data_IF_686292866296
#
_entry.id   IF_686292866296
#
_cell.length_a   1.000
_cell.length_b   1.000
_cell.length_c   1.000
_cell.angle_alpha   90.00
_cell.angle_beta   90.00
_cell.angle_gamma   90.00
#
_symmetry.space_group_name_H-M   'P 1'
#
loop_
_entity.id
_entity.type
_entity.pdbx_description
1 polymer ?
#
# COMPACT_ATOMS: atom_id res chain seq x y z
N UNK A 1 13.24 -24.30 -19.52
CA UNK A 1 12.66 -23.45 -17.98
C UNK A 1 11.27 -22.63 -18.46
N UNK A 2 10.38 -23.67 -18.69
CA UNK A 2 9.03 -23.15 -19.23
C UNK A 2 8.67 -21.63 -18.17
N UNK A 3 8.72 -20.64 -19.02
CA UNK A 3 7.68 -19.34 -19.35
C UNK A 3 6.64 -20.07 -19.25
N UNK A 4 5.94 -20.14 -18.51
CA UNK A 4 4.01 -19.78 -18.08
C UNK A 4 3.38 -18.77 -18.94
N UNK A 5 3.32 -19.80 -19.98
CA UNK A 5 2.28 -19.09 -20.79
C UNK A 5 1.36 -19.12 -20.41
N UNK A 6 1.25 -17.36 -20.69
CA UNK A 6 -0.50 -17.21 -19.62
C UNK A 6 -1.57 -18.49 -20.07
N UNK A 7 -2.19 -19.38 -20.02
CA UNK A 7 -2.76 -20.31 -20.13
C UNK A 7 -3.90 -19.69 -21.35
N UNK A 8 -4.29 -19.59 -22.70
CA UNK A 8 -5.21 -19.69 -23.86
C UNK A 8 -6.92 -19.77 -22.92
N UNK A 9 -6.71 -20.32 -21.67
CA UNK A 9 -8.03 -19.82 -20.91
C UNK A 9 -7.93 -18.45 -20.52
N UNK A 10 -7.33 -17.95 -19.59
CA UNK A 10 -6.78 -16.98 -18.93
C UNK A 10 -7.02 -15.62 -19.75
N UNK A 11 -6.71 -15.88 -20.66
CA UNK A 11 -6.47 -14.27 -21.87
C UNK A 11 -7.85 -14.36 -23.09
N UNK A 12 -8.72 -15.79 -22.65
CA UNK A 12 -10.53 -15.66 -22.81
C UNK A 12 -10.65 -15.01 -21.76
N UNK A 13 -10.79 -15.46 -20.65
CA UNK A 13 -11.18 -14.64 -19.24
C UNK A 13 -11.14 -13.64 -19.35
N UNK A 14 -9.47 -12.82 -19.32
CA UNK A 14 -9.86 -11.45 -18.96
C UNK A 14 -10.12 -10.94 -20.58
N UNK A 15 -10.58 -11.17 -21.58
CA UNK A 15 -11.29 -10.54 -22.68
C UNK A 15 -12.83 -10.63 -22.30
N UNK A 16 -13.21 -11.57 -22.10
CA UNK A 16 -14.33 -11.77 -21.48
C UNK A 16 -15.12 -10.88 -20.48
N UNK A 17 -14.33 -10.75 -19.41
CA UNK A 17 -13.91 -9.64 -18.04
C UNK A 17 -13.85 -8.42 -18.95
N UNK A 18 -13.23 -8.34 -19.75
CA UNK A 18 -13.02 -6.58 -20.33
C UNK A 18 -14.30 -6.17 -21.16
N UNK A 19 -14.34 -7.41 -21.91
CA UNK A 19 -15.67 -6.93 -22.64
C UNK A 19 -16.71 -6.29 -20.91
N UNK A 20 -17.32 -6.99 -20.53
CA UNK A 20 -18.13 -6.56 -19.38
C UNK A 20 -18.25 -5.61 -18.90
N UNK A 21 -16.22 -4.93 -18.08
CA UNK A 21 -15.98 -3.54 -18.00
C UNK A 21 -16.21 -2.50 -18.60
N UNK A 22 -16.29 -3.00 -20.25
CA UNK A 22 -16.26 -1.81 -21.36
C UNK A 22 -18.27 -1.44 -21.11
N UNK A 23 -19.06 -2.90 -21.34
CA UNK A 23 -20.64 -2.17 -21.31
C UNK A 23 -20.55 -1.75 -20.30
N UNK A 24 -20.31 -2.00 -19.17
CA UNK A 24 -20.90 -1.16 -17.93
C UNK A 24 -19.90 0.41 -17.69
N UNK A 25 -18.84 0.55 -18.13
CA UNK A 25 -18.37 1.90 -18.46
C UNK A 25 -19.08 2.72 -19.50
N UNK A 26 -19.53 2.50 -20.63
CA UNK A 26 -20.26 2.55 -21.55
C UNK A 26 -21.74 2.99 -21.15
N UNK A 27 -22.30 3.13 -20.47
CA UNK A 27 -23.43 3.18 -19.31
C UNK A 27 -23.12 3.76 -18.56
N UNK A 28 -22.16 4.50 -17.91
CA UNK A 28 -21.70 5.01 -16.51
C UNK A 28 -22.59 6.76 -17.16
N UNK A 29 -22.68 7.13 -17.71
CA UNK A 29 -23.36 8.50 -18.08
C UNK A 29 -24.48 8.49 -18.31
N UNK A 30 -25.53 7.66 -18.46
CA UNK A 30 -26.67 7.40 -18.89
C UNK A 30 -27.77 6.91 -17.52
N UNK A 31 -26.93 6.41 -16.77
CA UNK A 31 -27.75 5.60 -15.51
C UNK A 31 -27.23 5.01 -14.94
N UNK A 32 -26.17 6.13 -14.29
CA UNK A 32 -24.74 6.19 -12.82
C UNK A 32 -25.50 4.99 -11.72
N UNK A 33 -26.58 5.04 -11.29
CA UNK A 33 -27.07 4.04 -10.13
C UNK A 33 -27.36 2.67 -10.69
N UNK A 34 -27.59 2.32 -11.83
CA UNK A 34 -27.74 1.56 -12.11
C UNK A 34 -26.55 0.36 -12.87
N UNK A 35 -25.77 1.60 -13.08
CA UNK A 35 -23.74 1.02 -13.60
C UNK A 35 -23.86 0.92 -12.50
N UNK A 36 -23.56 1.37 -11.42
CA UNK A 36 -23.29 1.02 -9.83
C UNK A 36 -23.25 -0.26 -9.16
N UNK A 37 -25.17 -0.03 -8.96
CA UNK A 37 -25.44 -1.71 -8.69
C UNK A 37 -24.63 -2.69 -10.07
N UNK A 38 -24.73 -2.82 -11.27
CA UNK A 38 -24.27 -3.86 -11.86
C UNK A 38 -22.45 -3.79 -11.88
N UNK A 39 -21.93 -3.26 -11.35
CA UNK A 39 -20.11 -3.31 -10.63
C UNK A 39 -20.17 -3.85 -9.12
N UNK A 40 -21.44 -3.59 -8.26
CA UNK A 40 -21.52 -5.03 -7.06
C UNK A 40 -22.20 -5.99 -7.56
N UNK A 41 -22.87 -6.15 -8.89
CA UNK A 41 -23.53 -7.47 -8.90
C UNK A 41 -22.36 -8.41 -9.91
N UNK A 42 -21.45 -7.78 -10.79
CA UNK A 42 -20.09 -8.39 -11.19
C UNK A 42 -19.36 -8.53 -10.03
N UNK A 43 -18.61 -7.71 -9.03
CA UNK A 43 -18.05 -7.91 -8.06
C UNK A 43 -18.60 -9.23 -7.39
N UNK A 44 -20.03 -9.71 -6.96
CA UNK A 44 -20.34 -10.81 -6.57
C UNK A 44 -20.30 -11.93 -6.70
N UNK A 45 -20.18 -11.95 -8.54
CA UNK A 45 -20.46 -13.22 -9.39
C UNK A 45 -19.34 -13.71 -9.13
N UNK A 46 -17.88 -12.45 -9.29
CA UNK A 46 -16.36 -13.34 -8.79
C UNK A 46 -15.95 -13.28 -7.67
N UNK A 47 -16.55 -12.66 -6.51
CA UNK A 47 -16.10 -12.86 -4.92
C UNK A 47 -16.71 -13.74 -4.51
N UNK A 48 -18.24 -14.31 -4.51
CA UNK A 48 -18.96 -15.27 -4.39
C UNK A 48 -19.35 -14.75 -3.17
N UNK A 49 -18.96 -15.90 -2.22
CA UNK A 49 -18.85 -16.68 -0.65
C UNK A 49 -17.69 -15.63 -0.16
N UNK A 50 -16.88 -15.00 -0.57
CA UNK A 50 -15.92 -14.26 0.28
C UNK A 50 -16.06 -13.27 1.10
N UNK A 51 -17.81 -12.62 0.41
CA UNK A 51 -18.62 -11.49 1.40
C UNK A 51 -19.97 -12.35 1.56
N UNK A 52 -20.75 -12.19 2.51
CA UNK A 52 -21.98 -12.83 2.92
C UNK A 52 -22.89 -11.85 2.32
N UNK A 53 -24.10 -12.42 1.79
CA UNK A 53 -25.15 -11.84 0.77
C UNK A 53 -25.82 -10.13 1.66
N UNK A 54 -25.72 -10.36 2.57
CA UNK A 54 -25.90 -9.03 3.13
C UNK A 54 -25.12 -7.72 3.36
N UNK A 55 -23.76 -7.91 3.06
CA UNK A 55 -22.79 -7.21 2.91
C UNK A 55 -22.56 -6.73 1.49
N UNK A 56 -22.82 -7.64 0.22
CA UNK A 56 -23.55 -6.99 -1.13
C UNK A 56 -24.45 -5.90 -1.01
N UNK A 57 -25.72 -6.41 -0.48
CA UNK A 57 -26.49 -5.73 -0.56
C UNK A 57 -26.48 -3.97 0.05
N UNK A 58 -25.83 -4.41 1.65
CA UNK A 58 -25.50 -3.38 2.02
C UNK A 58 -24.49 -2.29 1.13
N UNK A 59 -23.34 -2.49 0.48
CA UNK A 59 -22.19 -2.15 -1.00
C UNK A 59 -23.32 -1.61 -1.58
N UNK A 60 -24.30 -2.31 -2.37
CA UNK A 60 -25.56 -1.71 -2.92
C UNK A 60 -26.15 -0.47 -2.94
N UNK A 61 -26.52 -0.74 -1.73
CA UNK A 61 -27.69 -0.06 -0.87
C UNK A 61 -26.78 1.72 -0.58
N UNK A 62 -25.74 1.07 -0.58
CA UNK A 62 -24.54 2.28 0.23
C UNK A 62 -23.95 2.90 -1.26
N UNK A 63 -23.67 2.31 -1.80
CA UNK A 63 -22.93 2.71 -3.34
C UNK A 63 -24.22 3.41 -4.49
N UNK A 64 -25.16 2.93 -4.42
CA UNK A 64 -25.97 3.38 -4.57
C UNK A 64 -26.97 4.67 -4.44
N UNK A 65 -26.64 5.03 -3.33
CA UNK A 65 -27.52 6.21 -2.77
C UNK A 65 -26.57 7.39 -3.08
N UNK A 66 -27.86 8.27 -3.84
CA UNK A 66 -26.79 9.30 -4.18
C UNK A 66 -26.13 10.42 -2.75
N UNK A 67 -26.97 10.27 -1.90
CA UNK A 67 -26.58 11.16 -0.62
C UNK A 67 -25.45 10.55 0.17
N UNK A 68 -24.92 9.20 0.31
CA UNK A 68 -23.69 8.63 0.24
C UNK A 68 -22.80 9.12 -0.14
N UNK A 69 -21.88 9.27 0.80
CA UNK A 69 -20.17 10.15 0.64
C UNK A 69 -19.56 8.93 -0.13
N UNK A 70 -20.12 7.59 -0.32
CA UNK A 70 -19.36 6.19 -0.79
C UNK A 70 -19.86 6.67 -2.49
N UNK A 71 -21.38 7.12 -2.52
CA UNK A 71 -21.59 6.90 -4.01
C UNK A 71 -21.13 8.17 -4.71
N UNK A 72 -20.80 9.38 -3.46
CA UNK A 72 -20.25 10.47 -4.23
C UNK A 72 -18.79 10.71 -4.68
N UNK A 73 -18.12 9.17 -3.86
CA UNK A 73 -16.76 9.30 -4.50
C UNK A 73 -16.47 8.10 -5.59
N UNK A 74 -17.30 7.21 -5.67
CA UNK A 74 -17.19 6.40 -6.85
C UNK A 74 -17.68 7.03 -8.07
N UNK A 75 -18.91 8.02 -7.68
CA UNK A 75 -19.10 9.42 -8.91
C UNK A 75 -17.91 10.07 -9.55
N UNK A 76 -17.31 10.90 -8.31
CA UNK A 76 -16.05 11.08 -8.61
C UNK A 76 -14.95 10.29 -9.09
N UNK A 77 -14.84 9.42 -8.96
CA UNK A 77 -14.04 8.02 -9.55
C UNK A 77 -13.95 8.39 -11.07
N UNK A 78 -15.29 7.87 -11.38
CA UNK A 78 -15.98 7.67 -12.60
C UNK A 78 -16.02 8.47 -13.92
N UNK A 79 -16.38 9.82 -13.00
CA UNK A 79 -16.29 11.42 -13.77
C UNK A 79 -14.40 11.64 -14.05
N UNK A 80 -13.99 11.18 -13.43
CA UNK A 80 -12.15 12.26 -13.37
C UNK A 80 -11.51 11.41 -13.98
N UNK A 81 -11.91 9.98 -14.28
CA UNK A 81 -10.63 8.55 -14.11
C UNK A 81 -11.01 8.89 -16.64
N UNK A 82 -9.39 8.55 -16.77
CA UNK A 82 -9.53 8.68 -18.45
C UNK A 82 -9.88 7.25 -18.06
N UNK A 83 -11.09 6.90 -19.26
CA UNK A 83 -11.57 5.52 -19.36
C UNK A 83 -10.49 4.24 -19.59
N UNK A 84 -9.46 4.84 -20.22
CA UNK A 84 -8.49 3.70 -20.28
C UNK A 84 -7.70 3.37 -19.40
N UNK A 85 -7.75 4.45 -18.07
CA UNK A 85 -7.29 4.07 -16.79
C UNK A 85 -8.26 3.39 -15.99
N UNK A 86 -8.82 3.57 -16.38
CA UNK A 86 -10.51 3.23 -15.20
C UNK A 86 -10.30 1.88 -15.98
N UNK A 87 -10.44 1.44 -17.45
CA UNK A 87 -10.94 0.27 -18.07
C UNK A 87 -9.57 -0.67 -17.28
N UNK A 88 -8.12 -0.41 -17.80
CA UNK A 88 -7.30 -0.94 -17.02
C UNK A 88 -6.99 -1.36 -16.24
N UNK A 89 -7.16 -0.52 -14.87
CA UNK A 89 -7.66 -0.60 -13.45
C UNK A 89 -8.57 -1.88 -12.98
N UNK A 90 -9.71 -1.38 -13.43
CA UNK A 90 -10.77 -2.15 -13.19
C UNK A 90 -10.43 -3.76 -13.47
N UNK A 91 -9.49 -4.07 -14.73
CA UNK A 91 -9.02 -5.51 -15.02
C UNK A 91 -7.59 -5.73 -14.10
N UNK A 92 -6.51 -4.72 -14.17
CA UNK A 92 -5.21 -5.42 -12.99
C UNK A 92 -5.77 -5.26 -11.93
N UNK A 93 -6.14 -4.19 -11.33
CA UNK A 93 -6.38 -4.44 -10.27
C UNK A 93 -7.94 -5.31 -9.26
N UNK A 94 -9.22 -5.46 -9.97
CA UNK A 94 -10.23 -5.76 -9.60
C UNK A 94 -10.13 -7.14 -10.01
N UNK A 95 -9.81 -7.69 -11.19
CA UNK A 95 -9.80 -8.89 -11.58
C UNK A 95 -8.64 -9.56 -11.97
N UNK A 96 -7.13 -9.09 -11.77
CA UNK A 96 -6.36 -9.78 -11.50
C UNK A 96 -5.35 -10.30 -10.39
N UNK A 97 -5.60 -9.03 -9.77
CA UNK A 97 -4.81 -9.03 -7.92
C UNK A 97 -6.29 -9.31 -6.83
N UNK A 98 -7.19 -8.66 -6.66
CA UNK A 98 -8.28 -9.17 -6.07
C UNK A 98 -8.98 -10.41 -6.12
N UNK A 99 -9.30 -10.68 -7.20
CA UNK A 99 -9.97 -11.76 -7.44
C UNK A 99 -8.92 -13.15 -8.16
N UNK A 100 -8.17 -13.37 -9.17
CA UNK A 100 -7.52 -14.18 -9.52
C UNK A 100 -6.58 -14.65 -8.56
N UNK A 101 -5.66 -13.50 -8.30
CA UNK A 101 -4.19 -13.19 -7.62
C UNK A 101 -4.52 -14.11 -6.48
N UNK A 102 -5.47 -13.21 -5.67
CA UNK A 102 -6.14 -13.96 -4.14
C UNK A 102 -6.04 -15.16 -4.04
N UNK A 103 -6.71 -15.94 -4.77
CA UNK A 103 -7.09 -17.31 -4.84
C UNK A 103 -5.27 -18.36 -5.16
N UNK A 104 -4.98 -17.41 -6.25
CA UNK A 104 -3.59 -18.28 -6.44
C UNK A 104 -2.30 -17.88 -4.99
N UNK A 105 -2.40 -17.17 -4.70
CA UNK A 105 -1.80 -16.64 -3.50
C UNK A 105 -1.95 -17.60 -2.60
N UNK A 106 -3.55 -18.06 -2.08
CA UNK A 106 -4.01 -18.88 -0.86
C UNK A 106 -3.68 -20.41 -1.34
N UNK A 107 -3.95 -20.57 -2.69
CA UNK A 107 -3.36 -21.64 -2.72
C UNK A 107 -1.63 -22.27 -2.98
N UNK A 108 -0.82 -20.98 -3.27
CA UNK A 108 0.33 -21.21 -3.19
C UNK A 108 0.92 -20.88 -1.59
N UNK A 109 0.32 -20.25 -0.77
CA UNK A 109 0.93 -20.65 1.01
C UNK A 109 0.77 -21.89 1.39
N UNK A 110 -0.51 -22.30 1.18
CA UNK A 110 -1.20 -24.17 1.56
C UNK A 110 0.35 -24.93 1.01
N UNK A 111 0.45 -25.06 -0.67
CA UNK A 111 1.23 -25.10 -0.81
C UNK A 111 3.16 -25.49 -0.44
N UNK A 112 3.51 -23.90 -0.03
CA UNK A 112 4.69 -23.97 -0.15
C UNK A 112 5.21 -23.68 1.17
N UNK A 113 3.79 -23.13 2.39
CA UNK A 113 4.22 -23.26 3.90
C UNK A 113 5.01 -21.95 4.04
N UNK A 114 4.67 -21.25 3.19
CA UNK A 114 5.04 -19.77 3.88
C UNK A 114 4.19 -18.92 3.27
N UNK A 115 4.70 -17.51 3.95
CA UNK A 115 3.50 -16.19 3.36
C UNK A 115 4.12 -16.07 2.02
N UNK A 116 2.87 -15.64 1.11
CA UNK A 116 2.85 -15.13 -0.17
C UNK A 116 2.30 -14.29 -0.33
N UNK A 117 2.75 -12.88 -0.69
CA UNK A 117 2.50 -11.51 -0.54
C UNK A 117 1.39 -11.05 -1.53
N UNK A 118 0.70 -10.36 -1.13
CA UNK A 118 -0.67 -9.42 -2.56
C UNK A 118 0.11 -8.58 -2.54
N UNK A 119 0.85 -7.95 -2.28
CA UNK A 119 1.23 -7.03 -3.12
C UNK A 119 3.23 -6.98 -2.87
N UNK A 120 4.22 -6.18 -4.05
CA UNK A 120 5.65 -6.42 -3.55
C UNK A 120 5.91 -4.60 -3.74
N UNK A 121 6.61 -4.38 -2.73
CA UNK A 121 7.17 -3.46 -2.55
C UNK A 121 8.50 -2.80 -3.13
N UNK A 122 8.94 -2.39 -4.07
CA UNK A 122 10.60 -2.31 -4.41
C UNK A 122 10.68 -0.89 -4.76
N UNK A 123 12.06 -0.27 -4.60
CA UNK A 123 13.11 0.71 -4.68
C UNK A 123 14.01 0.83 -6.18
N UNK A 124 12.90 1.07 -7.51
CA UNK A 124 13.83 1.40 -8.08
C UNK A 124 15.61 1.82 -8.69
N UNK A 125 15.44 3.10 -7.56
CA UNK A 125 16.94 3.61 -6.99
C UNK A 125 16.60 4.46 -5.56
N UNK A 126 17.65 4.63 -5.22
CA UNK A 126 17.95 5.24 -4.15
C UNK A 126 18.67 6.98 -4.14
N UNK A 127 18.29 7.08 -5.38
CA UNK A 127 18.41 8.72 -6.09
C UNK A 127 16.99 9.33 -5.55
N UNK A 128 17.56 10.54 -4.77
CA UNK A 128 16.28 11.55 -4.29
C UNK A 128 17.43 13.00 -5.03
N UNK A 129 16.13 13.72 -5.27
CA UNK A 129 16.41 15.13 -5.57
C UNK A 129 15.85 16.02 -4.84
N UNK A 130 15.66 15.57 -3.29
CA UNK A 130 15.21 15.69 -2.14
C UNK A 130 15.65 15.48 -0.79
N UNK A 131 15.58 16.53 0.36
CA UNK A 131 16.23 15.52 1.73
C UNK A 131 15.37 16.01 2.86
N UNK A 132 14.34 15.46 2.95
CA UNK A 132 13.46 15.68 3.61
C UNK A 132 13.73 15.22 4.96
N UNK A 133 13.24 15.87 6.19
CA UNK A 133 13.24 15.60 7.72
C UNK A 133 13.12 14.43 8.05
N UNK A 134 13.93 13.36 8.48
CA UNK A 134 13.36 12.29 9.07
C UNK A 134 12.92 11.37 8.01
N UNK A 135 13.64 11.14 7.04
CA UNK A 135 13.53 10.24 5.72
C UNK A 135 14.26 8.82 6.19
N UNK A 136 12.98 8.04 6.26
CA UNK A 136 13.38 6.43 6.26
C UNK A 136 14.35 5.74 5.41
N UNK A 137 14.29 6.60 4.31
CA UNK A 137 15.03 6.11 2.98
C UNK A 137 17.01 6.81 3.20
N UNK A 138 16.60 7.77 3.93
CA UNK A 138 17.69 8.47 3.71
C UNK A 138 19.27 7.67 4.05
N UNK A 139 19.30 6.84 4.54
CA UNK A 139 20.35 5.73 5.14
C UNK A 139 20.64 4.64 4.35
N UNK A 140 19.98 4.65 3.33
CA UNK A 140 20.31 4.01 2.12
C UNK A 140 21.31 4.48 0.92
N UNK A 141 21.21 5.92 1.37
CA UNK A 141 22.38 6.82 0.37
C UNK A 141 21.79 7.17 -1.28
N UNK A 142 22.52 7.47 -1.93
CA UNK A 142 22.04 8.25 -3.07
C UNK A 142 22.86 7.26 -5.05
N UNK A 143 23.12 6.01 -4.48
CA UNK A 143 24.24 5.71 -5.54
C UNK A 143 23.45 4.24 -6.15
N UNK A 144 22.45 3.58 -5.18
CA UNK A 144 22.20 1.78 -5.59
C UNK A 144 21.18 2.28 -6.71
N UNK A 145 20.98 1.49 -7.78
CA UNK A 145 19.84 1.80 -8.49
C UNK A 145 19.27 -0.26 -8.58
N UNK A 146 18.35 -0.76 -8.71
CA UNK A 146 17.97 -2.21 -9.62
C UNK A 146 18.22 -2.07 -10.96
N UNK A 147 18.20 -3.03 -12.10
CA UNK A 147 18.45 -2.66 -13.01
C UNK A 147 17.21 -2.85 -13.85
N UNK A 148 17.02 -2.83 -14.78
CA UNK A 148 15.77 -3.16 -15.60
C UNK A 148 15.02 -4.82 -15.22
N UNK A 149 15.90 -5.66 -15.41
CA UNK A 149 15.99 -6.80 -15.66
C UNK A 149 16.05 -7.70 -14.13
N UNK A 150 16.69 -6.55 -13.09
CA UNK A 150 15.92 -6.97 -11.69
C UNK A 150 14.47 -6.53 -11.20
N UNK A 151 13.95 -5.76 -11.52
CA UNK A 151 12.48 -5.25 -11.87
C UNK A 151 11.81 -5.89 -12.37
N UNK A 152 12.07 -6.04 -13.32
CA UNK A 152 11.41 -7.54 -14.74
C UNK A 152 11.43 -8.43 -13.70
N UNK A 153 12.73 -9.28 -12.91
CA UNK A 153 12.57 -10.78 -12.73
C UNK A 153 11.63 -10.80 -11.13
N UNK A 154 11.87 -9.51 -10.30
CA UNK A 154 10.61 -9.20 -9.30
C UNK A 154 9.14 -9.82 -10.34
N UNK A 155 8.77 -8.39 -11.20
CA UNK A 155 7.06 -8.28 -11.22
C UNK A 155 6.87 -10.00 -12.08
N UNK A 156 7.79 -10.90 -13.32
CA UNK A 156 7.63 -11.99 -13.35
C UNK A 156 7.41 -13.00 -12.68
N UNK A 157 8.20 -13.15 -11.34
CA UNK A 157 8.12 -13.99 -10.70
C UNK A 157 7.03 -13.93 -9.29
N UNK A 158 6.96 -12.69 -9.05
CA UNK A 158 5.82 -12.05 -9.08
C UNK A 158 4.13 -12.84 -9.09
N UNK A 159 4.08 -12.81 -10.22
CA UNK A 159 2.78 -13.16 -10.85
C UNK A 159 2.84 -14.72 -11.16
N UNK A 160 4.01 -15.55 -10.96
CA UNK A 160 4.23 -16.75 -10.88
C UNK A 160 3.24 -17.03 -9.20
N UNK A 161 3.93 -16.21 -8.21
CA UNK A 161 2.65 -16.63 -7.00
C UNK A 161 1.53 -16.24 -6.98
N UNK A 162 1.40 -15.20 -7.97
CA UNK A 162 -0.28 -14.35 -7.93
C UNK A 162 -0.32 -13.40 -7.77
N UNK A 163 1.11 -12.35 -7.25
CA UNK A 163 0.88 -11.02 -7.26
C UNK A 163 0.92 -9.92 -8.36
N UNK A 164 -0.24 -9.18 -8.49
CA UNK A 164 -0.80 -8.15 -9.51
C UNK A 164 -0.63 -6.95 -9.24
N UNK A 165 -0.26 -6.36 -7.66
CA UNK A 165 -0.16 -5.66 -7.77
C UNK A 165 1.28 -4.79 -7.11
N UNK A 166 1.83 -3.95 -7.45
CA UNK A 166 3.51 -3.43 -7.29
C UNK A 166 3.35 -2.10 -6.98
N UNK A 167 4.11 -1.79 -5.59
CA UNK A 167 4.08 -0.44 -5.49
C UNK A 167 5.84 -0.16 -5.50
N UNK A 168 6.10 1.08 -6.03
CA UNK A 168 7.19 1.97 -6.10
C UNK A 168 7.44 2.99 -5.04
N UNK A 169 8.63 2.35 -4.30
CA UNK A 169 9.18 3.91 -3.49
C UNK A 169 10.68 3.84 -3.63
N UNK A 170 11.40 4.74 -2.46
CA UNK A 170 13.43 4.58 -2.40
C UNK A 170 13.42 5.64 -2.06
N UNK A 171 14.35 6.13 -2.87
CA UNK A 171 14.45 7.79 -3.26
C UNK A 171 13.67 8.29 -3.79
N UNK A 172 13.31 8.78 -4.88
CA UNK A 172 12.69 9.63 -5.72
C UNK A 172 12.40 8.39 -6.86
N UNK A 173 11.24 7.60 -7.35
CA UNK A 173 10.91 6.65 -8.09
C UNK A 173 11.02 6.99 -9.60
N UNK A 174 10.97 8.91 -10.04
CA UNK A 174 10.44 9.31 -10.96
C UNK A 174 11.60 9.89 -11.71
N UNK A 175 12.56 9.37 -10.93
CA UNK A 175 14.28 9.64 -11.30
C UNK A 175 14.53 8.40 -12.34
N UNK A 176 13.39 7.57 -12.49
CA UNK A 176 13.68 6.07 -12.94
C UNK A 176 12.54 6.13 -14.26
N UNK A 177 11.62 7.32 -14.99
CA UNK A 177 10.54 7.25 -15.45
C UNK A 177 10.57 6.96 -16.76
N UNK A 178 11.76 6.52 -17.55
CA UNK A 178 11.84 5.69 -19.10
C UNK A 178 11.61 4.02 -18.25
N UNK A 179 12.39 3.82 -17.03
CA UNK A 179 12.60 1.87 -17.43
C UNK A 179 11.01 1.99 -16.17
N UNK A 180 10.52 2.70 -15.45
CA UNK A 180 9.54 2.52 -14.99
C UNK A 180 7.61 2.27 -16.16
N UNK A 181 7.82 3.44 -17.16
CA UNK A 181 7.29 3.12 -18.36
C UNK A 181 7.44 2.01 -18.85
N UNK A 182 8.50 1.23 -19.59
CA UNK A 182 9.13 0.25 -20.41
C UNK A 182 8.61 -0.77 -19.34
N UNK A 183 8.70 -0.88 -17.67
CA UNK A 183 8.02 -2.02 -17.23
C UNK A 183 6.51 -2.49 -17.09
N UNK A 184 5.98 -1.02 -17.31
CA UNK A 184 4.85 -0.91 -17.33
C UNK A 184 4.08 -1.36 -18.35
N UNK A 185 4.89 -0.65 -19.63
CA UNK A 185 4.29 -1.73 -20.95
C UNK A 185 4.67 -3.12 -21.06
N UNK A 186 5.51 -3.78 -20.22
CA UNK A 186 5.74 -5.26 -20.34
C UNK A 186 5.08 -5.76 -19.96
N UNK A 187 4.96 -5.22 -18.41
CA UNK A 187 3.15 -6.11 -17.74
C UNK A 187 2.37 -5.09 -17.83
N UNK A 188 1.83 -5.05 -18.58
CA UNK A 188 0.26 -4.46 -19.00
C UNK A 188 -0.54 -5.09 -18.04
N UNK A 189 -0.72 -6.11 -17.36
CA UNK A 189 -1.78 -7.04 -17.23
C UNK A 189 -1.40 -6.95 -15.22
N UNK A 190 -0.19 -6.51 -14.57
CA UNK A 190 -0.07 -5.73 -13.17
C UNK A 190 -0.54 -4.69 -13.21
N UNK A 191 -1.01 -4.29 -11.70
CA UNK A 191 -1.15 -2.42 -11.94
C UNK A 191 0.20 -2.31 -10.90
N UNK A 192 0.50 -0.57 -11.28
CA UNK A 192 2.01 -0.40 -10.27
C UNK A 192 1.14 1.05 -9.31
N UNK A 193 1.87 1.51 -8.48
CA UNK A 193 1.57 2.39 -7.59
C UNK A 193 2.43 3.29 -7.21
N UNK A 194 3.44 4.06 -7.43
CA UNK A 194 3.73 5.24 -7.18
C UNK A 194 4.10 6.12 -6.34
N UNK A 195 4.76 5.93 -5.02
CA UNK A 195 5.12 7.39 -4.25
C UNK A 195 5.76 7.97 -4.69
N UNK A 196 5.39 9.30 -4.70
CA UNK A 196 6.34 10.37 -5.17
C UNK A 196 6.49 11.77 -4.63
N UNK A 197 7.74 12.40 -4.59
CA UNK A 197 7.51 13.88 -4.07
C UNK A 197 6.87 14.62 -5.07
N UNK A 198 6.42 13.96 -6.31
CA UNK A 198 5.73 14.67 -7.36
C UNK A 198 6.30 15.75 -8.13
N UNK A 199 7.87 16.43 -8.01
CA UNK A 199 8.54 17.80 -8.40
C UNK A 199 9.09 17.29 -10.03
N UNK A 200 8.42 15.43 -10.15
CA UNK A 200 8.93 14.85 -11.63
C UNK A 200 7.90 14.90 -12.65
N UNK A 201 6.85 14.92 -11.65
CA UNK A 201 5.75 14.54 -12.21
C UNK A 201 5.15 16.07 -14.17
N UNK A 202 5.20 15.57 -14.86
CA UNK A 202 5.15 16.49 -16.12
C UNK A 202 3.97 15.86 -17.43
N UNK A 203 3.91 17.33 -17.91
CA UNK A 203 2.73 16.62 -19.39
C UNK A 203 3.24 15.46 -20.10
N UNK A 204 4.33 15.60 -20.70
CA UNK A 204 4.94 14.26 -21.32
C UNK A 204 4.68 12.78 -20.62
N UNK A 205 4.98 13.06 -19.43
CA UNK A 205 4.70 11.19 -18.49
C UNK A 205 3.39 11.22 -18.27
N UNK A 206 2.16 11.85 -18.36
CA UNK A 206 1.37 11.70 -17.69
C UNK A 206 0.62 11.06 -19.12
N UNK A 207 0.88 11.91 -20.46
CA UNK A 207 0.05 11.33 -21.42
C UNK A 207 0.49 9.38 -21.59
N UNK A 208 1.74 9.78 -21.42
CA UNK A 208 2.48 8.34 -21.34
C UNK A 208 1.58 7.23 -20.41
N UNK A 209 1.57 7.15 -18.87
CA UNK A 209 1.03 6.66 -18.13
C UNK A 209 -0.68 6.48 -18.54
N UNK A 210 -1.32 7.57 -19.18
CA UNK A 210 -2.71 7.54 -19.73
C UNK A 210 -2.86 6.54 -20.97
N UNK A 211 -1.98 5.97 -22.05
CA UNK A 211 -1.97 5.18 -22.55
C UNK A 211 -1.57 4.17 -22.06
N UNK A 212 -0.40 3.63 -21.00
CA UNK A 212 -0.79 2.58 -20.65
C UNK A 212 -1.78 2.28 -19.81
N UNK A 213 -2.49 3.02 -18.65
CA UNK A 213 -3.49 3.33 -18.07
C UNK A 213 -3.32 2.24 -16.79
N UNK A 214 -1.95 1.50 -16.78
CA UNK A 214 -1.97 0.82 -15.18
C UNK A 214 -0.74 1.11 -14.27
N UNK A 215 -0.77 2.50 -14.06
CA UNK A 215 0.11 3.71 -12.84
C UNK A 215 -0.64 4.43 -12.38
N UNK A 216 -0.54 4.60 -10.73
CA UNK A 216 -1.28 4.85 -10.11
C UNK A 216 -0.62 5.79 -8.83
N UNK A 217 -0.91 6.93 -8.71
CA UNK A 217 0.18 7.49 -7.50
C UNK A 217 -0.67 7.93 -6.17
N UNK A 218 0.78 7.88 -5.20
CA UNK A 218 0.39 8.23 -4.15
C UNK A 218 1.40 9.61 -3.30
N UNK A 219 0.59 10.72 -3.89
CA UNK A 219 1.74 12.08 -4.34
C UNK A 219 2.07 12.58 -2.16
N UNK A 220 3.05 12.46 -2.28
CA UNK A 220 3.80 12.73 -1.11
C UNK A 220 3.61 14.38 -0.38
N UNK A 221 2.50 14.71 0.33
CA UNK A 221 1.93 16.09 1.61
C UNK A 221 1.76 15.55 2.88
N UNK A 222 1.89 17.14 3.34
CA UNK A 222 2.38 17.05 4.63
C UNK A 222 1.40 17.87 5.64
N UNK A 223 0.47 17.94 4.80
CA UNK A 223 -0.70 19.58 5.50
C UNK A 223 -0.44 20.78 4.77
N UNK A 224 -0.85 21.63 5.17
CA UNK A 224 -0.24 23.08 4.99
C UNK A 224 0.68 23.41 3.77
N UNK A 225 1.21 24.63 2.86
CA UNK A 225 2.28 25.18 2.58
C UNK A 225 3.14 24.63 3.73
N UNK A 226 2.87 25.17 4.98
CA UNK A 226 3.73 25.64 5.94
C UNK A 226 4.69 24.17 6.69
N UNK A 227 3.68 23.70 7.09
CA UNK A 227 4.25 22.07 7.56
C UNK A 227 4.58 21.44 6.24
N UNK A 228 4.08 21.33 5.19
CA UNK A 228 4.77 20.49 4.30
C UNK A 228 6.24 21.07 4.03
N UNK A 229 6.46 22.22 3.43
CA UNK A 229 7.67 22.87 3.02
C UNK A 229 8.85 22.69 4.26
N UNK A 230 8.40 22.74 5.65
CA UNK A 230 8.90 22.21 6.73
C UNK A 230 9.66 21.59 6.64
N UNK A 231 8.71 20.15 6.44
CA UNK A 231 9.36 18.94 6.48
C UNK A 231 10.25 18.68 4.92
N UNK A 232 9.68 18.92 3.98
CA UNK A 232 10.24 18.19 2.66
C UNK A 232 11.12 19.66 2.03
N UNK A 233 10.93 21.10 2.57
CA UNK A 233 11.89 22.02 1.76
C UNK A 233 11.02 22.59 0.76
N UNK A 234 11.62 24.43 0.96
CA UNK A 234 11.07 25.18 0.58
C UNK A 234 10.05 24.61 -1.30
N UNK A 235 8.72 25.55 -1.46
CA UNK A 235 8.46 25.58 -2.67
C UNK A 235 8.24 23.58 -2.96
N UNK A 236 8.40 22.41 -2.01
CA UNK A 236 7.32 21.76 -2.52
C UNK A 236 6.09 21.45 -2.72
N UNK A 237 5.42 22.10 -1.55
CA UNK A 237 3.79 22.06 -1.55
C UNK A 237 3.78 22.76 -3.19
N UNK A 238 4.06 23.59 -4.07
CA UNK A 238 3.71 24.38 -5.11
C UNK A 238 4.00 22.93 -5.88
N UNK A 239 4.88 22.48 -5.97
CA UNK A 239 5.28 21.00 -7.07
C UNK A 239 4.36 20.30 -6.69
N UNK A 240 3.73 19.90 -5.79
CA UNK A 240 2.40 18.64 -5.80
C UNK A 240 1.18 19.21 -5.85
N UNK A 241 0.72 20.86 -5.71
CA UNK A 241 -0.14 21.31 -6.52
C UNK A 241 -0.44 21.15 -7.78
N UNK A 242 0.43 21.40 -8.71
CA UNK A 242 0.92 21.76 -10.16
C UNK A 242 0.65 19.98 -10.49
N UNK A 243 1.57 19.12 -9.81
CA UNK A 243 1.09 17.68 -9.86
C UNK A 243 -0.16 17.06 -9.70
N UNK A 244 -0.77 17.42 -8.50
CA UNK A 244 -2.51 16.93 -8.80
C UNK A 244 -3.12 17.45 -9.91
N UNK A 245 -3.15 18.84 -10.11
CA UNK A 245 -3.91 19.80 -11.32
C UNK A 245 -3.73 18.72 -12.47
N UNK A 246 -2.09 18.06 -12.87
CA UNK A 246 -1.63 17.75 -14.14
C UNK A 246 -2.30 16.43 -13.94
N UNK A 247 -2.48 15.62 -13.26
CA UNK A 247 -2.84 14.22 -13.06
C UNK A 247 -4.44 14.43 -13.14
N UNK A 248 -5.30 15.40 -12.56
CA UNK A 248 -6.67 15.61 -12.48
C UNK A 248 -6.98 15.87 -14.14
N UNK A 249 -6.45 16.69 -14.54
CA UNK A 249 -6.43 16.60 -16.23
C UNK A 249 -6.25 15.75 -17.27
N UNK A 250 -5.45 15.18 -16.57
CA UNK A 250 -5.29 13.94 -17.58
C UNK A 250 -6.11 13.12 -17.06
N UNK A 251 -7.12 12.79 -16.22
CA UNK A 251 -7.77 11.33 -15.54
C UNK A 251 -7.00 10.51 -14.87
N UNK A 252 -6.09 11.06 -14.17
CA UNK A 252 -4.86 9.78 -13.92
C UNK A 252 -5.42 9.60 -12.02
N UNK A 253 -5.87 8.45 -11.93
CA UNK A 253 -5.60 7.79 -10.64
C UNK A 253 -4.67 8.64 -9.49
N UNK A 254 -4.88 9.62 -8.59
CA UNK A 254 -4.27 9.54 -7.79
C UNK A 254 -4.79 9.48 -6.06
N UNK A 255 -3.64 9.16 -5.40
CA UNK A 255 -4.25 9.71 -3.58
C UNK A 255 -2.88 10.17 -3.06
N UNK A 256 -2.67 10.59 -1.67
CA UNK A 256 -1.93 10.90 -1.19
C UNK A 256 -1.17 9.82 -0.03
N UNK A 257 0.16 10.23 0.17
CA UNK A 257 0.87 9.98 1.07
C UNK A 257 1.62 10.56 2.05
N UNK A 258 0.96 10.60 3.34
CA UNK A 258 1.18 11.33 4.28
C UNK A 258 1.79 10.84 5.52
N UNK A 259 3.04 11.75 6.07
CA UNK A 259 3.57 11.11 7.53
C UNK A 259 3.16 11.94 8.01
N UNK A 260 2.35 11.65 9.07
CA UNK A 260 1.86 12.30 10.72
C UNK A 260 2.94 12.09 11.66
N UNK A 261 3.23 13.09 12.10
CA UNK A 261 4.05 13.13 13.11
C UNK A 261 3.38 14.06 14.61
N UNK A 262 4.40 14.36 15.16
CA UNK A 262 3.60 14.97 16.27
C UNK A 262 3.15 16.61 16.25
N UNK A 263 3.69 17.30 15.59
CA UNK A 263 3.64 18.29 14.88
C UNK A 263 2.58 18.44 14.01
N UNK A 264 2.62 17.50 12.72
CA UNK A 264 1.64 18.18 11.66
C UNK A 264 0.04 17.22 11.71
N UNK A 265 0.08 16.36 13.03
CA UNK A 265 -1.40 15.16 12.86
C UNK A 265 -2.60 16.49 12.55
N UNK A 266 -2.57 17.52 13.58
CA UNK A 266 -3.89 18.17 13.26
C UNK A 266 -4.27 18.97 11.78
N UNK A 267 -3.14 19.67 11.30
CA UNK A 267 -2.51 19.92 9.79
C UNK A 267 -3.20 19.00 8.79
N UNK A 268 -3.07 17.59 9.06
CA UNK A 268 -3.08 16.44 7.76
C UNK A 268 -4.37 15.83 7.94
N UNK A 269 -5.52 16.10 8.90
CA UNK A 269 -6.69 15.63 9.58
C UNK A 269 -7.67 16.22 9.94
N UNK A 270 -7.43 17.34 9.74
CA UNK A 270 -8.50 18.15 9.84
C UNK A 270 -9.80 18.63 8.23
N UNK A 271 -10.92 18.56 8.39
CA UNK A 271 -11.93 18.48 7.46
C UNK A 271 -11.54 19.62 6.22
N UNK A 272 -11.03 20.94 6.23
CA UNK A 272 -10.79 21.62 5.71
C UNK A 272 -9.64 21.18 4.69
N UNK A 273 -8.29 20.57 5.09
CA UNK A 273 -7.67 19.81 4.34
C UNK A 273 -7.78 18.34 3.87
N UNK A 274 -8.64 17.69 4.54
CA UNK A 274 -9.10 16.74 3.80
C UNK A 274 -10.67 17.06 2.36
N UNK A 275 -11.26 18.32 2.66
CA UNK A 275 -12.23 18.71 1.55
C UNK A 275 -11.04 18.90 0.55
N UNK A 276 -10.11 19.56 0.74
CA UNK A 276 -9.35 20.21 -0.36
C UNK A 276 -8.50 19.39 -1.03
N UNK A 277 -8.21 17.65 -0.65
CA UNK A 277 -7.75 16.94 -1.18
C UNK A 277 -8.86 16.25 -1.96
N UNK A 278 -10.19 16.40 -2.03
CA UNK A 278 -10.97 15.87 -2.44
C UNK A 278 -11.24 16.72 -3.66
N UNK A 279 -11.18 18.15 -3.51
CA UNK A 279 -11.10 18.63 -4.25
C UNK A 279 -10.39 19.04 -5.78
N UNK A 280 -8.77 18.85 -4.90
CA UNK A 280 -7.97 18.50 -5.86
C UNK A 280 -8.09 17.49 -6.56
N UNK A 281 -9.05 16.36 -6.71
CA UNK A 281 -9.02 15.18 -7.23
C UNK A 281 -8.20 13.64 -6.51
N UNK A 282 -7.89 13.88 -5.55
CA UNK A 282 -7.68 12.76 -4.52
C UNK A 282 -8.41 12.04 -4.15
N UNK A 283 -8.88 10.69 -4.38
CA UNK A 283 -9.42 9.82 -3.54
C UNK A 283 -9.28 8.73 -2.08
N UNK A 284 -8.26 8.61 -2.38
CA UNK A 284 -7.58 8.12 -0.70
C UNK A 284 -6.61 8.31 -0.50
N UNK A 285 -6.21 8.34 0.28
CA UNK A 285 -4.88 8.51 1.81
C UNK A 285 -4.19 7.62 2.38
N UNK A 286 -2.59 7.56 2.23
CA UNK A 286 -2.21 6.48 2.96
C UNK A 286 -1.34 7.72 4.31
N UNK A 287 -2.09 7.42 5.76
CA UNK A 287 -1.02 7.77 6.80
C UNK A 287 -0.52 7.13 6.89
N UNK A 288 1.06 7.39 7.26
CA UNK A 288 2.36 6.48 7.89
C UNK A 288 2.62 7.59 9.07
N UNK A 289 2.48 6.81 10.73
CA UNK A 289 2.64 7.15 11.51
C UNK A 289 4.33 7.36 10.96
N UNK A 290 5.21 8.53 12.15
CA UNK A 290 6.43 8.51 11.77
C UNK A 290 7.29 7.50 12.32
N UNK A 291 8.26 7.10 11.59
CA UNK A 291 8.90 5.72 11.76
C UNK A 291 10.38 6.42 12.49
N UNK A 292 10.81 5.77 13.93
CA UNK A 292 12.34 6.53 14.21
C UNK A 292 13.16 5.19 13.27
N UNK A 293 13.32 4.99 12.10
CA UNK A 293 14.29 4.09 11.27
C UNK A 293 15.41 5.11 10.78
N UNK A 294 16.37 4.77 11.30
CA UNK A 294 18.05 4.73 11.18
C UNK A 294 18.85 5.81 12.08
N UNK A 295 20.23 5.89 12.20
CA UNK A 295 20.55 6.65 13.16
C UNK A 295 20.28 8.13 13.40
N UNK A 296 20.09 8.17 12.28
CA UNK A 296 19.95 9.89 12.20
C UNK A 296 18.16 10.52 12.65
N UNK A 297 17.55 9.77 12.76
CA UNK A 297 15.84 9.53 12.91
C UNK A 297 15.80 10.22 14.35
N UNK A 298 14.55 11.06 14.16
CA UNK A 298 14.05 12.09 15.41
C UNK A 298 13.00 11.48 15.73
N UNK A 299 13.12 10.62 17.26
CA UNK A 299 11.86 9.85 18.16
C UNK A 299 10.82 10.83 18.19
N UNK A 300 11.56 12.07 18.62
CA UNK A 300 10.90 13.41 19.05
C UNK A 300 9.35 14.00 18.16
N UNK A 301 9.94 13.09 16.83
CA UNK A 301 8.38 13.41 16.17
C UNK A 301 7.31 12.54 16.28
N UNK A 302 7.60 11.41 16.68
CA UNK A 302 6.62 10.19 17.21
C UNK A 302 5.54 11.12 17.87
N UNK A 303 4.14 10.67 17.08
CA UNK A 303 3.26 11.04 17.86
C UNK A 303 2.96 10.25 19.27
N UNK A 304 2.33 11.59 20.48
CA UNK A 304 2.32 10.99 21.86
C UNK A 304 1.23 9.61 21.83
N UNK A 305 0.64 9.04 22.73
CA UNK A 305 -0.40 8.18 23.02
C UNK A 305 -1.58 8.45 22.76
N UNK A 306 -1.99 9.52 23.44
CA UNK A 306 -3.27 10.91 23.16
C UNK A 306 -3.31 11.13 21.52
N UNK A 307 -1.93 11.43 21.16
CA UNK A 307 -2.35 12.12 19.22
C UNK A 307 -2.47 10.36 18.57
N UNK A 308 -1.86 9.63 18.93
CA UNK A 308 -2.23 8.27 18.23
C UNK A 308 -3.39 7.76 18.26
N UNK A 309 -4.08 7.77 19.53
CA UNK A 309 -5.48 7.59 20.01
C UNK A 309 -6.29 8.77 19.24
N UNK A 310 -6.25 9.53 19.36
CA UNK A 310 -6.89 10.89 18.35
C UNK A 310 -7.11 10.19 17.08
N UNK A 311 -5.59 9.76 16.31
CA UNK A 311 -5.82 9.31 15.15
C UNK A 311 -6.75 8.23 14.63
N UNK A 312 -6.41 7.60 15.74
CA UNK A 312 -7.70 5.88 15.56
C UNK A 312 -9.11 6.87 15.15
N UNK A 313 -9.56 7.09 16.26
CA UNK A 313 -10.89 7.73 16.34
C UNK A 313 -10.96 9.22 15.01
N UNK A 314 -10.28 9.46 14.45
CA UNK A 314 -10.11 10.31 13.60
C UNK A 314 -10.83 9.94 12.20
N UNK A 315 -9.65 8.80 12.16
CA UNK A 315 -9.76 7.35 10.54
C UNK A 315 -11.32 6.73 10.56
N UNK A 316 -11.53 5.98 12.25
CA UNK A 316 -12.97 5.88 12.13
C UNK A 316 -14.20 6.69 12.09
N UNK A 317 -13.91 7.59 12.62
CA UNK A 317 -15.19 8.93 11.90
C UNK A 317 -15.07 9.29 10.40
N UNK A 318 -13.89 9.48 9.57
CA UNK A 318 -13.83 9.54 8.63
C UNK A 318 -14.54 8.55 7.02
N UNK A 319 -14.17 7.03 8.04
CA UNK A 319 -14.62 5.71 7.50
C UNK A 319 -16.51 5.84 7.88
N UNK A 320 -16.64 6.65 8.75
CA UNK A 320 -18.18 6.43 9.18
C UNK A 320 -19.25 7.11 8.45
N UNK A 321 -20.44 6.63 8.53
CA UNK A 321 -21.43 7.40 8.04
C UNK A 321 -21.96 8.91 8.18
N UNK A 322 -21.37 8.93 9.14
CA UNK A 322 -21.58 10.35 10.07
C UNK A 322 -21.00 11.49 9.05
N UNK A 323 -19.70 10.97 8.85
CA UNK A 323 -18.80 11.80 7.84
C UNK A 323 -19.43 11.72 6.86
N UNK A 324 -19.36 13.26 5.99
CA UNK A 324 -20.00 13.61 4.83
C UNK A 324 -18.92 14.10 3.65
N UNK A 325 -17.35 13.76 4.25
CA UNK A 325 -16.29 13.88 2.92
C UNK A 325 -15.81 13.11 2.45
N UNK A 326 -15.90 12.54 1.09
CA UNK A 326 -15.94 11.32 -0.06
C UNK A 326 -14.50 11.36 -0.27
N UNK A 327 -13.56 11.03 0.48
CA UNK A 327 -12.10 10.60 1.02
C UNK A 327 -12.11 9.14 1.63
N UNK A 328 -11.14 8.44 1.17
CA UNK A 328 -11.13 6.84 1.98
C UNK A 328 -9.31 7.06 2.55
N UNK A 329 -9.71 7.70 3.74
CA UNK A 329 -8.06 7.18 4.52
C UNK A 329 -7.63 5.76 4.88
N UNK A 330 -6.66 5.71 4.64
CA UNK A 330 -5.61 4.03 5.28
C UNK A 330 -5.05 4.39 6.28
N UNK A 331 -4.99 3.97 7.67
CA UNK A 331 -3.80 4.36 8.71
C UNK A 331 -2.65 2.97 8.80
N UNK A 332 -1.43 2.97 8.27
CA UNK A 332 -0.58 2.12 7.80
C UNK A 332 -0.83 1.11 9.40
N UNK A 333 -0.41 1.67 10.52
CA UNK A 333 0.27 1.13 11.75
C UNK A 333 -0.87 0.90 12.01
N UNK A 334 -2.52 1.82 12.80
CA UNK A 334 -3.26 1.46 13.12
C UNK A 334 -4.24 0.51 12.68
N UNK A 335 -4.57 0.18 11.25
CA UNK A 335 -5.51 -0.70 10.75
C UNK A 335 -5.53 -2.39 10.91
N UNK A 336 -4.18 -2.29 11.66
CA UNK A 336 -3.95 -3.84 12.54
C UNK A 336 -5.52 -4.73 12.29
N UNK A 337 -6.23 -3.89 13.52
CA UNK A 337 -7.92 -4.30 13.81
C UNK A 337 -8.37 -4.88 12.38
N UNK A 338 -8.20 -4.47 11.13
CA UNK A 338 -9.14 -4.33 10.09
C UNK A 338 -8.36 -5.44 9.30
N UNK A 339 -6.86 -5.67 9.46
CA UNK A 339 -6.01 -6.47 8.56
C UNK A 339 -5.49 -7.64 9.63
N UNK A 340 -5.74 -8.41 10.89
CA UNK A 340 -5.17 -9.22 11.56
C UNK A 340 -3.83 -9.06 11.70
N UNK A 341 -3.59 -7.45 12.10
CA UNK A 341 -2.17 -7.18 12.80
C UNK A 341 -1.02 -6.99 11.78
N UNK A 342 0.17 -7.38 11.69
CA UNK A 342 1.28 -6.87 11.20
C UNK A 342 1.02 -7.72 9.93
N UNK A 343 1.42 -6.83 8.59
CA UNK A 343 1.09 -7.28 7.34
C UNK A 343 2.47 -8.12 6.64
N UNK A 344 3.73 -7.39 7.22
CA UNK A 344 4.93 -7.36 6.80
C UNK A 344 5.57 -8.86 6.83
N UNK A 345 6.59 -8.70 6.04
CA UNK A 345 7.11 -10.17 6.34
C UNK A 345 6.54 -11.42 4.83
N UNK A 346 6.05 -11.00 3.82
CA UNK A 346 5.25 -11.27 2.75
C UNK A 346 4.25 -11.65 3.63
N UNK A 347 3.68 -11.38 4.60
CA UNK A 347 1.67 -11.93 4.30
C UNK A 347 0.85 -10.81 4.28
N UNK A 348 1.01 -9.91 3.87
CA UNK A 348 0.83 -9.18 2.50
C UNK A 348 1.21 -8.36 1.73
N UNK A 349 2.77 -7.57 2.21
CA UNK A 349 3.70 -7.63 1.59
C UNK A 349 4.93 -7.77 1.86
N UNK A 350 5.73 -7.11 0.96
CA UNK A 350 7.41 -6.73 1.57
C UNK A 350 8.07 -6.01 1.06
N UNK A 351 9.00 -5.59 1.07
CA UNK A 351 9.96 -4.38 0.39
C UNK A 351 11.43 -5.21 -0.03
N UNK A 352 11.83 -4.93 -1.51
CA UNK A 352 13.08 -5.01 -1.90
C UNK A 352 13.63 -3.59 -2.29
N UNK A 353 14.75 -3.08 -1.59
CA UNK A 353 15.40 -1.65 -1.63
C UNK A 353 16.18 -2.05 -2.76
N UNK A 354 16.92 -1.05 -3.02
CA UNK A 354 17.18 -0.61 -4.56
C UNK A 354 18.89 -1.17 -4.47
N UNK A 355 19.46 -1.99 -3.52
CA UNK A 355 20.14 -2.94 -3.46
C UNK A 355 20.18 -3.72 -3.56
N UNK A 356 18.43 -4.70 -3.85
CA UNK A 356 18.59 -5.70 -3.97
C UNK A 356 17.88 -6.76 -3.02
N UNK A 357 18.42 -5.93 -1.34
CA UNK A 357 17.82 -6.94 -0.32
C UNK A 357 16.85 -6.62 -0.16
N UNK A 358 15.99 -8.24 0.49
CA UNK A 358 14.54 -8.24 0.35
C UNK A 358 14.15 -8.13 2.03
N UNK A 359 13.46 -6.74 2.35
CA UNK A 359 13.58 -6.61 3.93
C UNK A 359 11.73 -6.82 4.23
N UNK A 360 11.62 -7.19 5.54
CA UNK A 360 9.88 -7.75 5.47
C UNK A 360 9.37 -6.72 5.61
N UNK A 361 9.73 -4.78 5.82
CA UNK A 361 8.74 -4.01 6.15
C UNK A 361 10.13 -2.78 5.53
N UNK A 362 9.52 -2.13 4.67
CA UNK A 362 9.90 -0.96 4.32
C UNK A 362 10.74 0.14 5.59
N UNK A 363 9.83 -0.50 6.79
CA UNK A 363 10.52 0.39 7.42
C UNK A 363 11.49 -0.21 8.63
N UNK A 364 11.86 -1.75 8.13
CA UNK A 364 12.64 -2.64 8.65
C UNK A 364 13.89 -3.16 7.91
N UNK A 365 14.85 -2.37 7.84
CA UNK A 365 15.98 -1.87 7.72
C UNK A 365 16.69 -3.44 8.47
N UNK A 366 16.60 -4.63 7.81
CA UNK A 366 17.29 -5.81 8.12
C UNK A 366 16.82 -7.40 7.24
N UNK A 367 18.07 -7.74 6.62
CA UNK A 367 17.89 -8.78 5.83
C UNK A 367 19.11 -9.95 5.70
N UNK A 368 18.74 -10.92 5.06
CA UNK A 368 19.41 -12.00 5.31
C UNK A 368 19.30 -12.96 3.55
N UNK A 369 18.50 -11.43 2.91
CA UNK A 369 18.07 -12.25 1.18
C UNK A 369 18.01 -11.29 0.07
N UNK A 370 18.44 -11.38 -0.82
CA UNK A 370 18.54 -10.52 -2.26
C UNK A 370 18.24 -10.97 -3.31
N UNK A 371 17.55 -10.21 -4.15
CA UNK A 371 16.50 -10.73 -5.60
C UNK A 371 17.74 -11.03 -6.22
N UNK A 372 19.27 -10.19 -6.47
CA UNK A 372 20.28 -10.78 -7.22
C UNK A 372 20.43 -12.08 -7.35
N UNK A 373 20.55 -13.01 -6.32
CA UNK A 373 21.04 -14.04 -6.07
C UNK A 373 19.90 -15.47 -5.67
N UNK A 374 18.59 -14.81 -5.54
CA UNK A 374 17.50 -15.40 -5.18
C UNK A 374 16.35 -15.04 -5.81
N UNK A 375 15.83 -16.57 -5.90
CA UNK A 375 13.97 -16.23 -6.22
C UNK A 375 13.06 -15.23 -5.61
N UNK A 376 11.72 -15.16 -5.78
CA UNK A 376 10.89 -14.41 -4.91
C UNK A 376 10.47 -15.59 -3.65
N UNK A 377 10.40 -16.69 -4.28
CA UNK A 377 9.92 -18.32 -3.13
C UNK A 377 11.04 -18.73 -2.48
N UNK A 378 12.57 -18.13 -3.04
CA UNK A 378 13.98 -18.48 -1.82
C UNK A 378 13.62 -17.44 -0.94
N UNK A 379 13.30 -16.13 -1.11
CA UNK A 379 13.19 -14.97 -0.49
C UNK A 379 12.19 -15.01 0.41
N UNK A 380 10.87 -15.62 0.43
CA UNK A 380 9.99 -15.82 1.60
C UNK A 380 10.58 -17.13 2.29
N UNK A 381 11.12 -17.72 1.79
CA UNK A 381 11.94 -18.92 2.59
C UNK A 381 13.33 -18.61 3.75
N UNK A 382 13.39 -17.90 3.39
CA UNK A 382 14.75 -16.45 4.09
C UNK A 382 14.75 -16.64 5.71
N UNK A 383 15.38 -16.85 6.42
CA UNK A 383 15.48 -17.11 8.03
C UNK A 383 14.38 -16.25 8.48
N UNK A 384 14.81 -14.72 8.23
CA UNK A 384 13.80 -13.70 8.79
C UNK A 384 12.50 -13.57 8.34
N UNK A 385 12.58 -14.19 6.68
CA UNK A 385 11.04 -13.98 6.70
C UNK A 385 9.99 -15.37 7.06
N UNK A 386 11.01 -16.70 7.55
CA UNK A 386 9.80 -17.64 8.15
C UNK A 386 10.41 -16.83 9.12
N UNK A 387 10.75 -16.58 10.04
CA UNK A 387 10.86 -16.04 11.34
C UNK A 387 9.40 -15.10 11.46
N UNK A 388 8.85 -14.06 10.70
CA UNK A 388 7.92 -13.59 10.36
C UNK A 388 6.59 -14.66 10.37
N UNK A 389 6.95 -15.23 9.60
CA UNK A 389 5.69 -16.56 9.22
C UNK A 389 5.40 -17.36 10.01
N UNK A 390 6.33 -17.28 11.37
CA UNK A 390 5.80 -18.40 12.38
C UNK A 390 5.43 -17.80 13.46
N UNK A 391 6.07 -16.33 13.84
CA UNK A 391 5.73 -15.45 15.10
C UNK A 391 4.48 -14.51 14.76
N UNK A 392 3.92 -14.08 13.57
CA UNK A 392 2.57 -13.32 13.40
C UNK A 392 1.16 -14.23 13.54
N UNK A 393 0.71 -13.44 14.49
CA UNK A 393 0.62 -12.32 14.68
C UNK A 393 0.98 -12.01 16.14
N UNK A 394 2.13 -11.04 15.58
CA UNK A 394 2.98 -10.63 16.84
C UNK A 394 2.47 -10.23 17.90
N UNK A 395 1.42 -10.17 18.00
CA UNK A 395 0.04 -9.69 19.15
C UNK A 395 -1.04 -9.73 19.31
N UNK A 396 -1.84 -10.36 20.20
CA UNK A 396 -2.91 -10.36 20.60
C UNK A 396 -3.94 -9.34 20.01
N UNK A 397 -3.78 -7.93 20.54
CA UNK A 397 -3.91 -7.01 20.47
C UNK A 397 -3.48 -5.76 19.02
N UNK A 398 -4.35 -6.17 18.15
CA UNK A 398 -4.18 -5.80 17.02
C UNK A 398 -3.61 -3.99 16.47
N UNK A 399 -4.04 -3.42 17.68
CA UNK A 399 -3.65 -2.08 17.83
C UNK A 399 -1.75 -2.08 18.32
N UNK A 400 -1.60 -3.26 18.17
CA UNK A 400 0.08 -3.38 18.62
C UNK A 400 0.61 -4.46 17.65
N UNK A 401 0.84 -4.11 16.17
CA UNK A 401 1.05 -5.13 15.62
C UNK A 401 2.34 -5.34 15.32
N UNK A 402 3.11 -4.18 15.43
CA UNK A 402 4.76 -4.23 14.75
C UNK A 402 5.40 -4.49 15.57
N UNK A 403 6.57 -5.19 15.20
CA UNK A 403 7.53 -5.97 15.94
C UNK A 403 8.77 -4.84 16.34
N UNK A 404 8.89 -3.77 15.66
CA UNK A 404 9.77 -2.76 16.26
C UNK A 404 9.03 -2.03 16.89
N UNK A 405 8.15 -1.04 16.61
CA UNK A 405 7.54 -0.01 17.51
C UNK A 405 6.83 -0.63 18.21
N UNK A 406 5.96 -1.30 18.23
CA UNK A 406 5.10 -2.24 19.61
C UNK A 406 5.64 -3.41 20.76
N UNK A 407 6.76 -3.75 19.75
CA UNK A 407 7.33 -4.82 20.38
C UNK A 407 8.87 -5.16 19.86
N UNK A 408 9.35 -4.34 20.38
CA UNK A 408 10.70 -4.05 20.07
C UNK A 408 11.34 -5.37 20.24
N UNK A 409 11.37 -5.78 21.70
CA UNK A 409 12.58 -7.45 21.89
C UNK A 409 11.89 -8.55 20.58
N UNK A 410 10.45 -8.48 19.99
CA UNK A 410 10.62 -9.64 19.23
C UNK A 410 11.55 -9.03 17.65
N UNK A 411 11.71 -7.81 17.58
CA UNK A 411 12.46 -7.43 16.11
C UNK A 411 14.19 -8.44 16.73
N UNK A 412 14.31 -7.36 17.70
CA UNK A 412 15.81 -7.83 18.27
C UNK A 412 15.78 -9.73 18.17
N UNK A 413 15.16 -10.41 18.77
CA UNK A 413 14.67 -11.77 18.75
C UNK A 413 15.48 -11.81 17.38
N UNK A 414 14.37 -12.08 16.74
CA UNK A 414 14.52 -12.33 15.22
C UNK A 414 15.45 -12.03 14.29
N UNK A 415 16.38 -10.80 14.41
CA UNK A 415 17.72 -10.60 13.74
C UNK A 415 18.55 -11.13 14.25
N UNK A 416 18.79 -11.24 15.28
CA UNK A 416 20.34 -12.25 16.28
C UNK A 416 19.73 -13.38 16.22
N UNK A 417 18.70 -14.69 16.15
CA UNK A 417 18.38 -15.75 15.38
C UNK A 417 18.38 -15.78 14.47
N UNK A 418 18.25 -14.95 13.17
CA UNK A 418 18.04 -15.26 11.81
C UNK A 418 19.92 -14.75 11.44
N UNK A 419 20.60 -14.00 11.95
CA UNK A 419 21.62 -13.63 11.77
C UNK A 419 21.64 -12.18 9.93
N UNK A 420 20.34 -11.67 10.34
CA UNK A 420 20.12 -10.83 9.47
C UNK A 420 21.07 -9.42 10.02
N UNK A 421 21.09 -8.90 8.75
CA UNK A 421 22.44 -7.94 8.76
C UNK A 421 21.54 -6.81 8.74
N UNK A 422 21.74 -5.15 9.15
CA UNK A 422 21.39 -4.15 8.75
C UNK A 422 21.72 -3.82 7.33
N UNK A 423 20.73 -3.46 6.72
CA UNK A 423 20.90 -3.02 5.08
C UNK A 423 21.07 -1.52 4.56
N UNK A 424 21.02 -0.74 5.87
CA UNK A 424 21.78 1.11 6.05
C UNK A 424 23.00 0.66 5.32
N UNK A 425 23.41 1.23 4.05
CA UNK A 425 24.67 1.35 3.41
C UNK A 425 25.63 2.35 3.88
N UNK A 426 25.06 3.45 4.69
CA UNK A 426 25.77 4.86 4.53
C UNK A 426 26.09 4.82 6.80
N UNK A 427 25.10 4.48 6.95
CA UNK A 427 25.34 4.15 8.80
C UNK A 427 24.72 3.01 9.27
N UNK A 428 25.05 1.60 8.94
CA UNK A 428 24.47 0.99 9.36
C UNK A 428 23.92 0.93 11.00
N UNK A 429 22.61 0.66 11.24
CA UNK A 429 21.90 0.83 12.55
C UNK A 429 21.93 -0.65 13.11
N UNK A 430 22.38 -0.55 14.37
CA UNK A 430 22.30 -1.82 15.01
C UNK A 430 20.76 -2.13 15.34
N UNK A 431 20.35 -3.81 15.42
CA UNK A 431 18.93 -3.56 15.72
C UNK A 431 18.56 -3.47 17.38
N UNK A 432 19.50 -3.34 17.92
CA UNK A 432 19.83 -3.53 19.24
C UNK A 432 19.53 -1.77 19.65
N UNK A 433 20.20 -1.03 18.98
CA UNK A 433 20.10 0.36 18.99
C UNK A 433 18.55 0.88 18.77
N UNK A 434 17.86 0.51 17.27
CA UNK A 434 16.53 0.74 16.88
C UNK A 434 15.44 0.48 17.88
N UNK A 435 15.53 -0.80 18.63
CA UNK A 435 15.06 -1.34 19.67
C UNK A 435 14.59 -0.54 20.76
N UNK A 436 16.10 -0.26 21.14
CA UNK A 436 16.26 0.62 22.57
C UNK A 436 15.15 1.67 22.41
N UNK A 437 15.23 2.68 20.50
CA UNK A 437 15.00 3.86 20.59
C UNK A 437 13.06 3.41 20.43
N UNK A 438 12.52 2.42 20.56
CA UNK A 438 11.18 2.19 20.38
C UNK A 438 10.47 1.78 21.50
N UNK A 439 11.36 1.36 22.63
CA UNK A 439 11.40 0.67 23.95
C UNK A 439 10.37 1.34 24.71
N UNK A 440 10.71 2.74 24.80
CA UNK A 440 9.27 3.70 25.81
C UNK A 440 8.52 3.90 24.63
N UNK A 441 8.31 4.17 23.91
CA UNK A 441 7.18 4.70 23.23
C UNK A 441 6.43 3.07 23.01
N UNK A 442 7.02 2.14 23.29
CA UNK A 442 6.33 0.98 23.41
C UNK A 442 4.96 0.71 24.63
N UNK A 443 6.33 1.00 25.36
CA UNK A 443 5.69 0.91 26.95
C UNK A 443 4.70 2.15 27.13
N UNK A 444 4.87 3.40 26.69
CA UNK A 444 3.58 4.44 27.20
C UNK A 444 2.23 3.84 25.66
N UNK A 445 2.51 3.75 24.74
CA UNK A 445 1.73 3.11 24.22
C UNK A 445 0.43 2.23 24.40
N UNK A 446 0.93 1.07 25.03
CA UNK A 446 0.42 0.00 25.78
C UNK A 446 -0.95 0.06 26.48
N UNK A 447 -0.64 1.19 27.38
CA UNK A 447 -2.06 0.94 28.40
C UNK A 447 -3.39 1.91 27.23
N UNK A 448 -3.36 2.83 26.43
CA UNK A 448 -3.85 3.48 25.98
C UNK A 448 -4.49 2.34 24.73
N UNK A 449 -3.58 1.51 24.06
CA UNK A 449 -3.78 0.22 23.03
C UNK A 449 -5.04 -0.76 23.62
N UNK A 450 -4.41 -1.30 24.60
CA UNK A 450 -5.05 -2.12 25.45
C UNK A 450 -7.02 -1.94 25.99
N UNK A 451 -6.58 -0.21 26.51
CA UNK A 451 -8.17 0.12 26.71
C UNK A 451 -9.42 0.23 25.22
N UNK A 452 -8.56 0.72 24.21
CA UNK A 452 -9.24 0.62 23.26
C UNK A 452 -9.71 -0.45 22.39
N UNK A 453 -8.89 -1.75 22.44
CA UNK A 453 -9.00 -3.40 22.36
C UNK A 453 -10.12 -3.73 23.12
N UNK A 454 -9.90 -3.24 23.95
CA UNK A 454 -11.12 -3.69 25.32
C UNK A 454 -12.50 -3.63 24.94
N UNK A 455 -12.70 -2.29 24.10
CA UNK A 455 -14.02 -2.05 23.35
C UNK A 455 -14.75 -2.45 22.09
N UNK A 456 -13.07 -2.98 20.81
CA UNK A 456 -13.18 -3.06 20.01
C UNK A 456 -13.78 -4.71 19.52
N UNK A 457 -15.33 -4.17 19.00
CA UNK A 457 -15.54 -6.00 18.45
C UNK A 457 -14.70 -6.26 17.58
N UNK A 458 -14.28 -7.34 17.93
CA UNK A 458 -13.24 -8.40 16.99
C UNK A 458 -14.47 -8.74 16.11
N UNK A 459 -14.43 -8.71 14.95
CA UNK A 459 -14.68 -9.70 13.45
C UNK A 459 -13.63 -10.40 13.56
N UNK A 460 -13.74 -12.11 14.13
CA UNK A 460 -12.77 -13.33 14.45
C UNK A 460 -13.23 -14.02 12.93
N UNK A 461 -14.28 -13.58 12.49
CA UNK A 461 -13.97 -14.43 10.98
C UNK A 461 -13.13 -13.54 9.76
N UNK A 462 -12.37 -12.30 10.22
CA UNK A 462 -11.65 -11.88 9.40
C UNK A 462 -10.40 -12.15 9.73
N UNK A 463 -9.91 -13.17 10.57
CA UNK A 463 -8.44 -13.38 10.70
C UNK A 463 -8.26 -14.77 11.16
N UNK A 464 -9.25 -15.81 9.91
CA UNK A 464 -8.33 -16.98 9.63
C UNK A 464 -7.28 -17.01 9.16
N UNK A 465 -6.32 -17.43 9.83
CA UNK A 465 -4.76 -17.77 9.75
C UNK A 465 -4.77 -18.64 8.31
N UNK A 466 -4.02 -18.19 7.19
CA UNK A 466 -4.43 -19.20 6.08
C UNK A 466 -3.56 -20.38 6.74
N UNK A 467 -2.92 -20.91 7.44
CA UNK A 467 -2.43 -22.15 8.05
C UNK A 467 -3.88 -23.18 8.05
N UNK A 468 -4.93 -22.66 8.39
CA UNK A 468 -6.32 -23.15 9.05
C UNK A 468 -7.16 -23.32 7.33
N UNK A 469 -6.24 -22.29 6.18
CA UNK A 469 -7.34 -22.44 5.18
C UNK A 469 -7.19 -23.93 4.33
N UNK A 470 -8.12 -24.57 4.14
CA UNK A 470 -8.64 -25.59 3.42
C UNK A 470 -8.83 -25.19 1.77
N UNK A 471 -8.68 -25.86 0.81
CA UNK A 471 -9.02 -25.62 -0.56
C UNK A 471 -10.79 -25.65 -1.00
N UNK A 472 -10.90 -26.69 -0.09
CA UNK A 472 -12.43 -27.40 -0.50
C UNK A 472 -13.41 -26.91 0.72
N UNK A 473 -13.48 -25.98 1.79
CA UNK A 473 -14.41 -25.07 2.50
C UNK A 473 -14.36 -23.93 1.63
N UNK A 474 -14.97 -23.40 0.72
CA UNK A 474 -15.85 -22.17 -0.33
C UNK A 474 -17.04 -23.17 -0.76
#
# INVERSE_FOLDING_TARGET
MNTSVESLTHKMQRAAVGKMVDVVLSHADKDRQKTVGQLVDVAKQFYGSSFSDEAYEHARQTLTDPDSKWSKLINCVLDQTDPNVARTMALNLGYEAFFRGTKTIRENRVKYQCNIPWLILFDPTSACNMHCVGCWAGEYGNKNNLSFEDMDKIVTEGKELGVYLYMLTGGEPLVRKADILKLAEKHNDVQFAIYTNSTLIDEPFCKEVVRLGNIAFMLSIEGTPETNDARRGEGHYAAVMHAMDLLKEHGIVFGTSICYTRDNIEAVTNDEFMRFLCEKGAHFGFYFHYMPVGNEAAPELMPTPEQRKYMIDRIRYLRSEECDIPFYPMDFQNDGEFVGGCIAGGRNYFHINSAGDAEPCVFIHYSNANIHDQSILEILHSPLFMAYHNGQPFNKNHLRPCPMLENPELLRKMVHETGAHSTDLQSPESVDHLCDKCKSYAANWQPTADEIWSHTKIRESRYENYKDWKPNQQ
#
